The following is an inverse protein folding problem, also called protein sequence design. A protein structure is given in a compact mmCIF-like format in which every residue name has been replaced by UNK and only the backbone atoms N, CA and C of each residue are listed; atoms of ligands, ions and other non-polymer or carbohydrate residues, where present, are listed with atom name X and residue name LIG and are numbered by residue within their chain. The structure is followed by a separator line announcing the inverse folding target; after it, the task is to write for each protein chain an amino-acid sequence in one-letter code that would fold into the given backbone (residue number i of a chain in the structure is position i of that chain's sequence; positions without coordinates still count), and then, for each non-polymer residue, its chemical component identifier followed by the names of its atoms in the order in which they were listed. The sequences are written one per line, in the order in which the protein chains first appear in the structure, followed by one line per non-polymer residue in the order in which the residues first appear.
data_IF_223133257664
#
_entry.id   IF_223133257664
#
_cell.length_a   1.000
_cell.length_b   1.000
_cell.length_c   1.000
_cell.angle_alpha   90.00
_cell.angle_beta   90.00
_cell.angle_gamma   90.00
#
_symmetry.space_group_name_H-M   'P 1'
#
loop_
_entity.id
_entity.type
_entity.pdbx_description
1 polymer ?
#
# COMPACT_ATOMS: atom_id res chain seq x y z
N UNK A 1 7.51 10.82 22.07
CA UNK A 1 7.92 10.19 20.54
C UNK A 1 6.80 9.19 20.56
N UNK A 2 5.98 9.90 19.56
CA UNK A 2 4.48 8.74 19.32
C UNK A 2 5.52 7.37 18.63
N UNK A 3 4.88 6.33 18.99
CA UNK A 3 4.70 4.98 18.09
C UNK A 3 4.84 5.47 16.57
N UNK A 4 5.85 4.38 16.04
CA UNK A 4 4.80 4.02 14.53
C UNK A 4 3.95 3.17 14.33
N UNK A 5 3.25 3.51 13.92
CA UNK A 5 1.74 2.46 13.03
C UNK A 5 2.26 2.37 11.88
N UNK A 6 1.96 0.87 11.78
CA UNK A 6 1.31 0.25 10.60
C UNK A 6 0.19 0.09 10.01
N UNK A 7 0.27 0.16 8.57
CA UNK A 7 -1.20 0.39 7.66
C UNK A 7 -1.15 -0.71 7.15
N UNK A 8 -2.74 -0.82 7.01
CA UNK A 8 -3.70 -2.32 6.14
C UNK A 8 -4.06 -1.74 5.40
N UNK A 9 -3.72 -1.67 3.91
CA UNK A 9 -4.38 -1.00 3.25
C UNK A 9 -5.09 -2.29 2.36
N UNK A 10 -6.66 -2.92 2.42
CA UNK A 10 -7.13 -3.70 1.72
C UNK A 10 -7.60 -3.35 0.52
N UNK A 11 -7.41 -4.03 -0.70
CA UNK A 11 -7.75 -3.23 -2.11
C UNK A 11 -8.25 -4.10 -3.05
N UNK A 12 -9.43 -3.88 -3.64
CA UNK A 12 -10.33 -4.94 -4.76
C UNK A 12 -10.88 -3.80 -5.82
N UNK A 13 -10.64 -4.12 -6.77
CA UNK A 13 -10.88 -3.15 -7.86
C UNK A 13 -10.24 -1.86 -8.10
N UNK A 14 -9.27 -1.67 -7.44
CA UNK A 14 -8.74 0.04 -6.97
C UNK A 14 -7.89 0.95 -7.45
N UNK A 15 -7.34 -0.21 -9.02
CA UNK A 15 -6.50 0.48 -9.83
C UNK A 15 -6.85 2.15 -10.04
N UNK A 16 -8.02 3.04 -9.74
CA UNK A 16 -8.09 4.46 -9.56
C UNK A 16 -7.81 4.97 -8.47
N UNK A 17 -7.77 4.91 -7.21
CA UNK A 17 -7.15 4.90 -6.24
C UNK A 17 -6.11 4.54 -5.13
N UNK A 18 -5.70 3.76 -5.70
CA UNK A 18 -4.95 2.92 -4.62
C UNK A 18 -3.24 3.76 -4.81
N UNK A 19 -3.06 4.25 -5.53
CA UNK A 19 -1.99 5.15 -5.75
C UNK A 19 -2.21 6.31 -5.08
N UNK A 20 -3.20 7.08 -4.84
CA UNK A 20 -3.35 8.13 -4.20
C UNK A 20 -3.45 8.03 -2.56
N UNK A 21 -4.17 6.80 -2.39
CA UNK A 21 -4.38 6.21 -0.94
C UNK A 21 -2.61 5.54 -0.87
N UNK A 22 -2.11 5.25 -0.80
CA UNK A 22 -0.46 4.95 -0.61
C UNK A 22 0.05 6.00 -0.45
N UNK A 23 0.37 7.39 -0.89
CA UNK A 23 0.68 8.27 -1.18
C UNK A 23 0.15 8.82 0.24
N UNK A 24 -1.16 9.08 0.03
CA UNK A 24 -1.60 9.81 1.48
C UNK A 24 -1.12 9.05 2.69
N UNK A 25 -0.75 7.55 2.77
CA UNK A 25 -0.26 7.03 4.26
C UNK A 25 0.85 7.67 4.16
N UNK A 26 2.01 7.46 3.31
CA UNK A 26 3.63 7.40 2.69
C UNK A 26 3.90 9.20 3.48
N UNK A 27 3.00 10.08 3.90
CA UNK A 27 3.19 11.56 4.04
C UNK A 27 2.72 11.22 5.86
N UNK A 28 2.21 10.26 6.13
CA UNK A 28 2.05 10.48 7.39
C UNK A 28 3.12 10.55 8.46
N UNK A 29 3.50 11.48 9.67
CA UNK A 29 4.05 11.66 11.27
C UNK A 29 4.05 10.36 11.70
N UNK A 30 5.25 9.08 11.77
CA UNK A 30 5.33 7.96 12.53
C UNK A 30 4.86 6.95 11.86
N UNK A 31 4.79 6.70 10.20
CA UNK A 31 4.45 5.66 9.69
C UNK A 31 5.64 4.96 9.95
N UNK A 32 4.79 3.62 9.73
CA UNK A 32 6.08 2.38 10.15
C UNK A 32 5.84 1.96 8.73
N UNK A 33 5.48 0.67 8.45
CA UNK A 33 4.80 -0.10 7.06
C UNK A 33 3.60 -0.25 6.54
N UNK A 34 3.39 -0.42 5.19
CA UNK A 34 2.23 -0.26 4.74
C UNK A 34 2.13 -1.52 4.34
N UNK A 35 0.98 -2.47 4.75
CA UNK A 35 0.83 -3.62 3.74
C UNK A 35 -0.75 -3.57 2.70
N UNK A 36 -0.73 -3.88 1.65
CA UNK A 36 -1.30 -3.74 0.38
C UNK A 36 -1.54 -5.18 -0.08
N UNK A 37 -2.86 -5.43 0.80
CA UNK A 37 -3.30 -6.85 0.57
C UNK A 37 -4.31 -7.18 -0.69
N UNK A 38 -4.40 -7.30 -2.11
CA UNK A 38 -4.88 -7.53 -2.85
C UNK A 38 -6.01 -8.74 -2.50
N UNK A 39 -7.66 -8.53 -2.69
CA UNK A 39 -8.39 -9.05 -2.70
C UNK A 39 -8.92 -9.95 -3.63
N UNK A 40 -7.99 -10.50 -4.81
CA UNK A 40 -8.51 -11.43 -5.86
C UNK A 40 -9.07 -9.74 -6.97
N UNK A 41 -8.33 -8.81 -7.02
CA UNK A 41 -8.81 -8.28 -7.98
C UNK A 41 -8.48 -8.53 -9.70
N UNK A 42 -9.72 -8.47 -10.39
CA UNK A 42 -9.69 -8.19 -12.12
C UNK A 42 -8.90 -7.33 -12.70
N UNK A 43 -9.10 -6.48 -11.96
CA UNK A 43 -7.88 -5.05 -12.74
C UNK A 43 -6.47 -4.76 -12.42
N UNK A 44 -5.94 -3.84 -12.61
CA UNK A 44 -4.74 -3.36 -12.38
C UNK A 44 -3.85 -3.10 -10.87
N UNK A 45 -5.15 -3.36 -9.99
CA UNK A 45 -4.83 -3.34 -8.71
C UNK A 45 -3.31 -4.11 -8.53
N UNK A 46 -3.12 -5.05 -9.04
CA UNK A 46 -2.35 -5.98 -8.14
C UNK A 46 -0.62 -5.84 -8.92
N UNK A 47 -1.01 -5.18 -10.59
CA UNK A 47 -0.31 -4.80 -10.95
C UNK A 47 0.90 -3.36 -10.54
N UNK A 48 -0.30 -2.44 -9.83
CA UNK A 48 0.01 -1.47 -9.22
C UNK A 48 0.74 -1.95 -7.70
N UNK A 49 0.36 -2.40 -6.90
CA UNK A 49 0.61 -3.38 -5.47
C UNK A 49 2.17 -3.43 -5.63
N UNK A 50 2.19 -4.21 -6.31
CA UNK A 50 3.56 -4.47 -6.92
C UNK A 50 4.67 -3.88 -7.41
N UNK A 51 3.82 -2.64 -8.17
CA UNK A 51 5.16 -1.68 -8.38
C UNK A 51 5.51 -0.93 -7.26
N UNK A 52 4.47 -0.48 -6.56
CA UNK A 52 4.11 0.36 -5.20
C UNK A 52 5.51 -0.37 -4.38
N UNK A 53 5.36 -1.84 -3.97
CA UNK A 53 6.39 -2.42 -3.16
C UNK A 53 7.37 -2.57 -4.13
N UNK A 54 7.97 -2.48 -5.06
CA UNK A 54 8.93 -2.28 -5.61
C UNK A 54 9.66 -0.99 -5.50
N UNK A 55 8.83 -0.12 -5.28
CA UNK A 55 9.61 1.36 -5.42
C UNK A 55 9.72 1.53 -4.11
N UNK A 56 9.27 1.47 -3.36
CA UNK A 56 9.38 1.63 -1.44
C UNK A 56 9.41 0.20 -0.63
N UNK A 57 10.70 -0.59 -0.96
CA UNK A 57 10.95 -2.01 -0.39
C UNK A 57 11.17 -1.75 0.61
N UNK A 58 11.28 -0.50 1.21
CA UNK A 58 11.66 -0.84 2.98
C UNK A 58 10.46 -0.56 3.59
N UNK A 59 9.39 -0.36 2.87
CA UNK A 59 7.93 0.58 3.72
C UNK A 59 6.55 -0.03 3.18
N UNK A 60 7.05 -0.88 1.83
CA UNK A 60 5.65 -1.55 1.66
C UNK A 60 6.15 -2.60 1.42
N UNK A 61 5.30 -3.38 2.23
CA UNK A 61 4.63 -5.28 1.94
C UNK A 61 3.85 -5.45 1.15
N UNK A 62 4.06 -6.12 0.47
CA UNK A 62 2.80 -6.88 -0.27
C UNK A 62 3.29 -8.40 -0.56
N UNK A 63 1.52 -8.80 -0.20
CA UNK A 63 1.91 -10.25 0.11
C UNK A 63 1.08 -11.08 -0.88
N UNK A 64 1.40 -12.12 -1.67
CA UNK A 64 0.90 -12.79 -2.48
C UNK A 64 -0.22 -14.35 -1.98
#
# INVERSE_FOLDING_TARGET
MFPNIDVIIPCYNAEKTLIRAVESVLNQPCLGKIWLIDDASSDETLALANQLSAQYPERILWNQ
#
